data_IF_519177633595
#
_entry.id   IF_519177633595
#
_cell.length_a   1.000
_cell.length_b   1.000
_cell.length_c   1.000
_cell.angle_alpha   90.00
_cell.angle_beta   90.00
_cell.angle_gamma   90.00
#
_symmetry.space_group_name_H-M   'P 1'
#
loop_
_entity.id
_entity.type
_entity.pdbx_description
1 polymer ?
#
# COMPACT_ATOMS: atom_id res chain seq x y z
N UNK A 1 -24.01 12.92 16.79
CA UNK A 1 -23.52 14.61 16.42
C UNK A 1 -22.64 15.27 17.14
N UNK A 2 -23.23 15.30 18.64
CA UNK A 2 -22.04 15.94 19.58
C UNK A 2 -20.51 15.93 19.42
N UNK A 3 -20.53 14.45 19.29
CA UNK A 3 -18.92 14.13 20.07
C UNK A 3 -18.01 14.27 18.22
N UNK A 4 -18.69 14.51 17.48
CA UNK A 4 -17.93 14.54 15.72
C UNK A 4 -17.66 15.99 15.64
N UNK A 5 -18.39 16.83 15.94
CA UNK A 5 -17.90 18.53 15.70
C UNK A 5 -16.91 18.66 17.04
N UNK A 6 -17.20 18.04 18.30
CA UNK A 6 -15.65 18.46 19.49
C UNK A 6 -14.70 17.82 19.28
N UNK A 7 -14.30 16.57 18.53
CA UNK A 7 -12.75 15.88 18.00
C UNK A 7 -12.48 16.93 16.87
N UNK A 8 -13.44 17.29 15.57
CA UNK A 8 -12.88 18.44 14.74
C UNK A 8 -12.01 19.32 15.60
N UNK A 9 -12.73 19.83 16.68
CA UNK A 9 -12.29 21.19 17.03
C UNK A 9 -10.48 20.62 18.05
N UNK A 10 -10.50 19.35 18.15
CA UNK A 10 -9.60 18.86 19.03
C UNK A 10 -8.05 18.78 17.87
N UNK A 11 -8.52 18.69 16.72
CA UNK A 11 -7.38 18.37 15.57
C UNK A 11 -7.32 17.08 15.61
N UNK A 12 -7.87 15.80 15.79
CA UNK A 12 -7.59 14.66 16.46
C UNK A 12 -8.61 14.04 15.01
N UNK A 13 -7.89 13.28 14.19
CA UNK A 13 -8.63 12.31 13.30
C UNK A 13 -9.59 11.33 13.41
N UNK A 14 -10.94 11.52 12.66
CA UNK A 14 -11.86 11.10 12.91
C UNK A 14 -12.10 9.97 11.72
N UNK A 15 -12.47 8.67 11.69
CA UNK A 15 -12.45 7.97 10.84
C UNK A 15 -14.05 8.35 10.21
N UNK A 16 -14.07 8.25 8.84
CA UNK A 16 -14.99 8.90 8.54
C UNK A 16 -16.16 9.69 8.28
N UNK A 17 -15.09 10.77 8.80
CA UNK A 17 -15.28 11.99 9.15
C UNK A 17 -15.14 13.26 8.04
N UNK A 18 -15.50 14.15 7.76
CA UNK A 18 -15.29 15.15 6.79
C UNK A 18 -14.01 14.69 5.77
N UNK A 19 -12.73 14.91 6.59
CA UNK A 19 -11.50 15.17 6.04
C UNK A 19 -11.48 13.93 5.23
N UNK A 20 -11.67 12.65 6.03
CA UNK A 20 -11.14 11.36 5.29
C UNK A 20 -12.37 10.84 4.16
N UNK A 21 -13.47 11.77 4.33
CA UNK A 21 -14.50 11.29 2.83
C UNK A 21 -13.92 12.37 1.70
N UNK A 22 -13.25 13.01 2.22
CA UNK A 22 -12.61 14.14 1.01
C UNK A 22 -11.29 13.48 0.55
N UNK A 23 -10.50 12.87 1.13
CA UNK A 23 -9.89 12.31 0.90
C UNK A 23 -10.11 10.74 0.12
N UNK A 24 -10.49 10.32 0.10
CA UNK A 24 -11.39 9.48 -0.65
C UNK A 24 -11.99 9.44 -1.43
N UNK A 25 -12.80 10.55 -1.79
CA UNK A 25 -12.85 11.43 -3.11
C UNK A 25 -12.01 11.81 -4.09
N UNK A 26 -10.85 12.63 -3.30
CA UNK A 26 -10.06 12.94 -3.96
C UNK A 26 -9.31 11.45 -4.58
N UNK A 27 -8.53 10.24 -4.37
CA UNK A 27 -8.22 9.34 -4.14
C UNK A 27 -8.99 8.01 -5.36
N UNK A 28 -9.82 8.20 -5.00
CA UNK A 28 -11.27 8.14 -6.29
C UNK A 28 -10.98 8.31 -7.23
N UNK A 29 -11.38 10.14 -7.58
CA UNK A 29 -10.89 10.90 -8.95
C UNK A 29 -9.49 10.63 -9.47
N UNK A 30 -9.24 11.04 -8.80
CA UNK A 30 -7.47 10.84 -9.26
C UNK A 30 -6.99 9.32 -9.77
N UNK A 31 -7.65 8.03 -9.15
CA UNK A 31 -7.57 7.40 -9.26
C UNK A 31 -8.13 6.73 -11.00
N UNK A 32 -9.33 7.42 -11.07
CA UNK A 32 -10.22 6.85 -12.31
C UNK A 32 -9.84 7.93 -13.22
N UNK A 33 -9.50 8.83 -13.00
CA UNK A 33 -8.70 9.60 -14.35
C UNK A 33 -7.23 9.16 -14.52
N UNK A 34 -6.06 8.52 -13.90
CA UNK A 34 -5.10 7.66 -13.94
C UNK A 34 -5.59 6.90 -14.94
N UNK A 35 -6.19 5.90 -14.04
CA UNK A 35 -6.82 4.04 -14.88
C UNK A 35 -7.11 4.69 -16.37
N UNK A 36 -8.32 6.07 -16.70
CA UNK A 36 -8.61 6.27 -17.82
C UNK A 36 -7.16 6.65 -18.98
N UNK A 37 -6.73 7.50 -18.29
CA UNK A 37 -5.82 7.99 -19.36
C UNK A 37 -4.74 6.99 -19.69
N UNK A 38 -4.17 5.90 -18.40
CA UNK A 38 -3.09 5.12 -18.74
C UNK A 38 -3.78 4.12 -19.80
N UNK A 39 -4.96 3.80 -19.90
CA UNK A 39 -5.60 3.17 -21.06
C UNK A 39 -5.64 3.51 -22.52
N UNK A 40 -6.49 5.08 -22.26
CA UNK A 40 -5.89 5.53 -24.02
C UNK A 40 -4.40 6.13 -24.25
N UNK A 41 -3.30 5.69 -23.58
CA UNK A 41 -2.28 6.12 -23.88
C UNK A 41 -1.51 5.21 -23.93
N UNK A 42 -1.71 4.00 -23.53
CA UNK A 42 -1.01 2.86 -23.46
C UNK A 42 0.01 2.44 -24.30
N UNK A 43 1.20 2.57 -24.30
CA UNK A 43 2.23 1.70 -25.72
C UNK A 43 2.63 3.23 -26.17
N UNK A 44 2.10 4.29 -25.76
CA UNK A 44 3.22 5.74 -26.22
C UNK A 44 4.04 6.39 -25.23
N UNK A 45 4.94 6.77 -26.23
CA UNK A 45 5.24 8.00 -24.59
C UNK A 45 4.85 9.12 -23.82
N UNK A 46 3.69 9.56 -24.39
CA UNK A 46 2.78 10.31 -23.57
C UNK A 46 2.49 9.10 -21.92
N UNK A 47 1.87 7.70 -22.13
CA UNK A 47 1.94 6.67 -20.52
C UNK A 47 3.37 6.79 -19.97
N UNK A 48 4.64 7.00 -20.53
CA UNK A 48 5.68 6.60 -19.72
C UNK A 48 6.07 8.35 -19.12
N UNK A 49 5.71 9.48 -19.57
CA UNK A 49 5.43 11.13 -19.35
C UNK A 49 4.39 10.89 -18.35
N UNK A 50 3.21 10.65 -18.13
CA UNK A 50 2.65 10.61 -17.37
C UNK A 50 3.11 9.67 -16.32
N UNK A 51 3.76 8.33 -16.21
CA UNK A 51 3.57 7.57 -15.18
C UNK A 51 4.87 7.54 -14.42
N UNK A 52 5.93 8.66 -15.12
CA UNK A 52 7.49 9.61 -14.74
C UNK A 52 7.06 10.81 -13.86
N UNK A 53 5.87 11.47 -14.09
CA UNK A 53 5.07 12.35 -13.57
C UNK A 53 4.64 11.67 -12.36
N UNK A 54 3.57 10.75 -12.19
CA UNK A 54 3.35 10.27 -11.16
C UNK A 54 4.17 9.67 -10.24
N UNK A 55 5.05 8.96 -10.59
CA UNK A 55 6.47 8.87 -9.93
C UNK A 55 7.37 9.72 -8.99
N UNK A 56 7.32 11.09 -9.94
CA UNK A 56 7.98 12.48 -9.56
C UNK A 56 6.77 13.13 -7.94
N UNK A 57 5.89 13.01 -8.51
CA UNK A 57 4.75 13.74 -7.75
C UNK A 57 4.52 13.12 -6.51
N UNK A 58 4.64 11.55 -6.84
CA UNK A 58 4.39 10.65 -5.25
C UNK A 58 5.24 10.88 -4.53
N UNK A 59 7.13 10.48 -5.01
CA UNK A 59 8.34 11.03 -4.33
C UNK A 59 8.29 12.17 -3.66
N UNK A 60 7.86 13.45 -4.37
CA UNK A 60 7.92 14.87 -3.96
C UNK A 60 7.11 14.85 -2.71
N UNK A 61 5.62 14.28 -2.50
CA UNK A 61 4.67 14.49 -1.22
C UNK A 61 5.10 13.20 -0.64
N UNK A 62 5.81 12.28 -0.40
CA UNK A 62 6.24 11.57 0.31
C UNK A 62 7.59 11.46 1.06
N UNK A 63 8.64 11.96 0.18
CA UNK A 63 9.82 11.64 0.94
C UNK A 63 10.40 12.75 1.72
N UNK A 64 9.91 14.49 1.33
CA UNK A 64 10.74 15.10 2.48
C UNK A 64 9.82 15.06 3.58
N UNK A 65 8.72 14.44 3.81
CA UNK A 65 8.20 14.22 5.23
C UNK A 65 8.67 12.79 5.78
N UNK A 66 8.86 11.81 4.59
CA UNK A 66 9.69 10.95 5.49
C UNK A 66 10.51 11.45 6.05
N UNK A 67 11.44 12.08 5.75
CA UNK A 67 12.95 12.68 5.95
C UNK A 67 12.58 13.74 7.14
N UNK A 68 11.50 14.77 7.09
CA UNK A 68 11.40 15.30 8.91
C UNK A 68 10.63 14.38 9.51
N UNK A 69 10.36 13.37 9.45
CA UNK A 69 9.80 12.88 10.74
C UNK A 69 11.48 12.09 11.17
N UNK A 70 12.53 11.80 10.26
CA UNK A 70 13.83 11.07 10.53
C UNK A 70 14.33 11.94 11.48
N UNK A 71 14.28 13.49 11.42
CA UNK A 71 15.01 13.86 12.39
C UNK A 71 14.91 14.90 13.96
N UNK A 72 16.19 14.47 14.43
CA UNK A 72 16.21 14.08 15.83
C UNK A 72 15.04 14.38 16.92
N UNK A 73 14.42 15.77 16.54
CA UNK A 73 13.36 16.28 17.39
C UNK A 73 12.55 15.20 17.49
N UNK A 74 11.70 14.43 16.13
CA UNK A 74 10.63 13.70 15.78
C UNK A 74 10.97 12.57 15.84
N UNK A 75 11.76 11.85 15.89
CA UNK A 75 12.61 10.45 15.72
C UNK A 75 12.10 9.48 16.86
N UNK A 76 11.64 8.81 16.26
CA UNK A 76 10.60 7.63 17.50
C UNK A 76 11.18 6.32 16.68
N UNK A 77 12.30 5.79 17.45
CA UNK A 77 12.89 4.21 16.70
C UNK A 77 11.89 3.17 16.78
N UNK A 78 10.55 3.35 17.60
CA UNK A 78 8.94 2.45 17.45
C UNK A 78 8.40 2.93 16.12
N UNK A 79 8.57 3.90 15.58
CA UNK A 79 7.80 4.18 14.50
C UNK A 79 8.20 5.20 13.55
N UNK A 80 9.61 5.97 13.57
CA UNK A 80 10.11 6.31 12.47
C UNK A 80 10.90 5.83 11.54
N UNK A 81 11.45 4.81 11.91
CA UNK A 81 11.72 3.87 10.43
C UNK A 81 11.26 3.57 9.58
N UNK A 82 11.91 3.63 8.28
CA UNK A 82 11.37 3.20 6.86
C UNK A 82 11.07 1.99 6.76
N UNK A 83 10.92 1.33 7.78
CA UNK A 83 11.02 -0.50 7.70
C UNK A 83 9.05 -1.17 8.01
N UNK A 84 8.19 -0.17 7.71
CA UNK A 84 7.19 -0.31 7.74
C UNK A 84 7.10 -1.36 6.53
N UNK A 85 5.76 -2.52 6.34
CA UNK A 85 5.53 -2.78 5.00
C UNK A 85 5.24 -1.59 4.07
N UNK A 86 4.11 -0.45 4.59
CA UNK A 86 3.98 0.56 3.84
C UNK A 86 4.77 1.92 3.39
N UNK A 87 5.99 1.58 4.23
CA UNK A 87 7.48 2.09 3.47
C UNK A 87 8.08 1.53 2.14
N UNK A 88 8.24 -0.27 2.51
CA UNK A 88 8.31 -0.60 1.22
C UNK A 88 7.43 -0.52 0.00
N UNK A 89 6.21 -0.46 0.16
CA UNK A 89 4.92 -0.25 -0.45
C UNK A 89 4.70 1.00 -1.54
N UNK A 90 5.02 1.77 -1.07
CA UNK A 90 5.48 3.43 -1.74
C UNK A 90 6.69 3.64 -2.33
N UNK A 91 7.16 3.05 -1.89
CA UNK A 91 8.59 2.30 -2.43
C UNK A 91 9.12 2.08 -4.12
N UNK A 92 8.43 0.68 -3.55
CA UNK A 92 8.32 -0.39 -4.79
C UNK A 92 7.27 0.34 -5.52
N UNK A 93 5.91 1.17 -5.18
CA UNK A 93 5.26 1.79 -6.33
C UNK A 93 5.58 3.16 -6.93
N UNK A 94 6.83 3.68 -6.40
CA UNK A 94 7.64 4.52 -7.48
C UNK A 94 8.50 3.98 -8.15
N UNK A 95 9.37 2.98 -7.54
CA UNK A 95 10.22 2.34 -9.06
C UNK A 95 9.20 1.56 -9.42
N UNK A 96 7.85 1.17 -9.62
CA UNK A 96 7.71 0.21 -10.24
C UNK A 96 6.99 1.50 -11.39
N UNK A 97 6.29 2.15 -10.89
CA UNK A 97 6.05 3.71 -11.92
C UNK A 97 6.91 3.91 -13.02
N UNK A 98 8.42 3.86 -12.45
CA UNK A 98 9.07 4.61 -13.31
C UNK A 98 10.17 3.76 -14.25
N UNK A 99 9.98 1.99 -13.47
CA UNK A 99 10.84 1.40 -14.46
C UNK A 99 10.21 0.48 -15.04
N UNK A 100 8.12 0.27 -14.68
CA UNK A 100 7.48 -0.83 -15.27
C UNK A 100 8.24 -2.11 -14.93
N UNK A 101 9.07 -2.83 -13.85
CA UNK A 101 9.31 -3.83 -13.55
C UNK A 101 8.33 -4.72 -13.26
N UNK A 102 8.31 -5.79 -13.97
CA UNK A 102 7.06 -6.84 -13.70
C UNK A 102 6.78 -7.23 -12.35
N UNK A 103 8.59 -7.39 -11.34
CA UNK A 103 8.15 -7.95 -10.19
C UNK A 103 8.13 -6.63 -9.33
N UNK A 104 8.21 -5.45 -9.53
CA UNK A 104 8.10 -4.04 -8.65
C UNK A 104 5.98 -3.71 -8.51
N UNK A 105 5.62 -3.68 -9.83
CA UNK A 105 4.43 -3.84 -10.45
C UNK A 105 4.08 -5.40 -9.70
N UNK A 106 4.03 -6.17 -9.37
CA UNK A 106 3.75 -7.10 -8.28
C UNK A 106 3.60 -6.97 -6.79
N UNK A 107 4.47 -6.62 -6.52
CA UNK A 107 4.60 -6.14 -5.10
C UNK A 107 3.46 -4.68 -4.81
N UNK A 108 3.45 -3.79 -5.76
CA UNK A 108 2.52 -2.79 -5.94
C UNK A 108 1.18 -3.13 -5.81
N UNK A 109 0.72 -3.96 -6.94
CA UNK A 109 -0.17 -4.95 -7.02
C UNK A 109 -0.49 -5.43 -5.69
N UNK A 110 0.13 -6.53 -5.37
CA UNK A 110 -0.57 -7.11 -3.78
C UNK A 110 -0.68 -6.45 -2.65
N UNK A 111 0.32 -5.56 -2.32
CA UNK A 111 0.94 -4.56 -1.01
C UNK A 111 -0.19 -4.00 -0.59
N UNK A 112 -0.37 -3.17 -2.29
CA UNK A 112 -1.49 -1.82 -2.70
C UNK A 112 -3.02 -2.09 -2.40
N UNK A 113 -3.07 -3.52 -3.14
CA UNK A 113 -4.79 -3.93 -2.93
C UNK A 113 -5.43 -4.38 -1.92
N UNK A 114 -4.24 -4.71 -1.09
CA UNK A 114 -4.86 -5.48 -0.01
C UNK A 114 -4.28 -4.94 1.56
N UNK A 115 -2.84 -5.15 1.85
CA UNK A 115 -2.55 -4.10 2.93
C UNK A 115 -2.69 -3.08 3.40
N UNK A 116 -1.88 -2.37 2.12
CA UNK A 116 -2.50 -0.90 1.90
C UNK A 116 -3.79 -0.22 1.81
N UNK A 117 -4.74 -1.18 1.05
CA UNK A 117 -5.88 -0.70 1.11
C UNK A 117 -6.85 -0.90 2.63
N UNK A 118 -6.44 -1.81 3.43
CA UNK A 118 -6.79 -1.75 4.67
C UNK A 118 -6.45 -0.76 5.57
N UNK A 119 -5.54 -0.27 5.72
CA UNK A 119 -4.79 1.47 6.13
C UNK A 119 -5.85 2.66 5.82
N UNK A 120 -6.25 2.53 4.70
CA UNK A 120 -7.27 3.49 3.99
C UNK A 120 -8.46 3.45 4.27
N UNK A 121 -9.37 1.94 5.21
CA UNK A 121 -10.57 2.00 5.66
C UNK A 121 -10.19 1.72 6.76
N UNK A 122 -9.49 1.39 7.89
CA UNK A 122 -9.16 1.32 9.08
C UNK A 122 -8.04 2.19 9.23
N UNK A 123 -8.22 3.76 9.12
CA UNK A 123 -7.16 4.24 9.16
C UNK A 123 -6.79 4.15 11.14
N UNK A 124 -5.21 4.24 11.33
CA UNK A 124 -4.82 4.73 12.45
C UNK A 124 -3.73 5.78 12.37
N UNK A 125 -4.30 6.94 12.53
CA UNK A 125 -4.29 7.76 12.25
C UNK A 125 -5.02 9.50 13.35
N UNK A 126 -3.54 9.78 14.16
CA UNK A 126 -4.05 10.19 15.49
C UNK A 126 -4.27 11.87 14.87
N UNK A 127 -4.07 12.65 14.30
CA UNK A 127 -3.88 14.09 13.54
C UNK A 127 -4.65 14.13 12.56
N UNK A 128 -5.65 14.88 12.69
CA UNK A 128 -6.31 15.70 11.43
C UNK A 128 -5.75 16.59 10.44
N UNK A 129 -6.50 16.57 9.51
CA UNK A 129 -5.92 18.08 8.50
C UNK A 129 -5.97 18.93 9.14
N UNK A 130 -5.33 20.38 9.64
CA UNK A 130 -4.10 20.03 7.98
C UNK A 130 -2.49 19.47 8.16
N UNK A 131 -2.62 18.32 9.50
CA UNK A 131 -1.13 18.31 10.41
C UNK A 131 -0.56 17.25 9.18
N UNK A 132 0.89 17.48 9.26
CA UNK A 132 1.94 17.22 8.15
C UNK A 132 1.63 15.60 8.50
N UNK A 133 1.61 14.70 9.49
CA UNK A 133 1.19 13.27 9.65
C UNK A 133 0.24 12.94 8.78
N UNK A 134 -1.00 12.99 8.72
CA UNK A 134 -2.21 13.49 7.91
C UNK A 134 -1.82 13.41 6.25
N UNK A 135 -0.97 14.44 5.85
CA UNK A 135 -0.53 14.09 3.95
C UNK A 135 0.67 13.33 4.14
N UNK A 136 1.29 12.39 5.16
CA UNK A 136 2.69 11.84 4.75
C UNK A 136 1.56 10.04 4.58
N UNK A 137 0.65 10.23 6.15
CA UNK A 137 -0.11 9.06 6.13
C UNK A 137 -0.91 8.52 4.44
N UNK A 138 -1.51 9.60 4.29
CA UNK A 138 -2.63 9.73 2.39
C UNK A 138 -1.49 9.68 1.77
N UNK A 139 -0.54 9.75 1.53
CA UNK A 139 0.55 10.10 0.69
C UNK A 139 0.83 8.85 0.48
N UNK A 140 1.54 8.21 1.59
CA UNK A 140 2.09 6.76 1.37
C UNK A 140 0.90 5.98 1.08
N UNK A 141 -0.50 5.98 1.45
CA UNK A 141 -1.31 4.94 1.52
C UNK A 141 -2.33 4.65 0.31
N UNK A 142 -2.56 6.00 -0.18
CA UNK A 142 -3.49 6.70 -0.91
C UNK A 142 -2.99 6.22 -2.22
N UNK A 143 -1.87 7.02 -2.87
CA UNK A 143 -1.21 6.79 -3.54
C UNK A 143 -0.19 5.48 -4.33
N UNK A 144 -0.36 4.96 -3.20
CA UNK A 144 0.36 3.31 -3.62
C UNK A 144 -1.12 2.43 -4.17
N UNK A 145 -2.43 2.98 -3.52
CA UNK A 145 -3.25 1.74 -3.81
C UNK A 145 -3.59 2.55 -5.07
N UNK A 146 -3.42 3.89 -5.24
CA UNK A 146 -3.78 4.67 -7.23
C UNK A 146 -2.66 3.85 -8.18
N UNK A 147 -1.33 3.93 -7.69
CA UNK A 147 -0.59 3.28 -8.67
C UNK A 147 -0.50 1.87 -8.32
N UNK A 148 -1.29 1.29 -7.89
CA UNK A 148 -1.64 -0.49 -8.09
C UNK A 148 -3.04 -0.18 -9.07
N UNK A 149 -3.89 0.12 -9.14
CA UNK A 149 -4.81 0.75 -9.96
C UNK A 149 -4.31 1.04 -11.49
N UNK A 150 -3.45 2.04 -11.73
CA UNK A 150 -2.61 2.33 -12.87
C UNK A 150 -1.73 1.60 -13.60
N UNK A 151 -0.98 0.97 -12.82
CA UNK A 151 -0.25 0.35 -13.39
C UNK A 151 -0.71 -1.22 -13.85
N UNK A 152 -1.72 -1.94 -13.38
CA UNK A 152 -2.43 -2.96 -13.85
C UNK A 152 -3.35 -2.59 -14.64
N UNK A 153 -4.43 -1.65 -14.64
CA UNK A 153 -5.42 -1.52 -15.30
C UNK A 153 -5.10 0.10 -16.04
N UNK A 154 -4.54 0.62 -15.82
CA UNK A 154 -4.33 1.98 -16.49
C UNK A 154 -2.71 0.92 -18.04
N UNK A 155 -2.40 0.25 -17.29
CA UNK A 155 -1.37 -0.21 -18.13
C UNK A 155 -1.10 -1.53 -18.28
N UNK A 156 -1.89 -2.38 -17.80
CA UNK A 156 -1.77 -3.67 -17.97
C UNK A 156 -1.12 -4.63 -17.91
N UNK A 157 -0.14 -3.78 -17.03
CA UNK A 157 1.14 -4.92 -16.27
C UNK A 157 0.40 -5.59 -15.54
N UNK A 158 -0.25 -7.10 -15.27
CA UNK A 158 -0.73 -7.98 -14.78
C UNK A 158 -0.06 -8.62 -14.15
N UNK A 159 -0.64 -9.37 -12.69
CA UNK A 159 0.15 -10.16 -11.91
C UNK A 159 -0.01 -11.64 -12.33
N UNK A 160 0.69 -12.44 -12.13
CA UNK A 160 0.75 -14.09 -12.37
C UNK A 160 1.70 -14.70 -11.49
N UNK A 161 1.78 -16.29 -11.95
CA UNK A 161 2.27 -16.97 -10.54
C UNK A 161 3.51 -17.39 -9.95
N UNK A 162 4.63 -16.81 -11.38
CA UNK A 162 5.54 -16.40 -10.99
C UNK A 162 6.00 -15.17 -10.23
N UNK A 163 5.14 -13.94 -10.10
CA UNK A 163 5.19 -12.97 -9.37
C UNK A 163 4.84 -12.85 -8.06
N UNK A 164 3.82 -13.43 -7.75
CA UNK A 164 3.00 -14.00 -7.08
C UNK A 164 3.48 -14.49 -5.83
N UNK A 165 4.63 -15.57 -6.15
CA UNK A 165 5.79 -15.89 -5.49
C UNK A 165 6.92 -15.30 -4.90
N UNK A 166 7.44 -14.38 -6.24
CA UNK A 166 8.84 -13.12 -5.64
C UNK A 166 7.81 -12.41 -4.39
N UNK A 167 6.50 -11.86 -4.81
CA UNK A 167 5.77 -11.25 -3.60
C UNK A 167 5.66 -11.66 -2.79
N UNK A 168 5.82 -12.97 -2.10
CA UNK A 168 5.25 -14.09 -1.35
C UNK A 168 6.53 -14.35 -0.66
N UNK A 169 7.46 -14.43 -1.19
CA UNK A 169 9.20 -14.26 -0.81
C UNK A 169 9.77 -13.31 -0.27
N UNK A 170 9.34 -12.14 -0.64
CA UNK A 170 9.75 -10.71 -0.41
C UNK A 170 9.03 -10.37 0.78
N UNK A 171 7.79 -10.61 0.90
CA UNK A 171 7.17 -10.48 2.29
C UNK A 171 7.67 -11.27 3.22
N UNK A 172 7.95 -12.28 3.13
CA UNK A 172 8.42 -13.52 3.91
C UNK A 172 9.91 -12.99 4.52
N UNK A 173 10.81 -12.30 3.41
CA UNK A 173 12.05 -12.08 3.68
C UNK A 173 11.73 -10.81 4.57
N UNK A 174 11.06 -9.41 4.37
CA UNK A 174 10.50 -8.41 5.07
C UNK A 174 10.17 -8.77 6.34
N UNK A 175 9.15 -10.12 6.70
CA UNK A 175 8.73 -10.25 7.87
C UNK A 175 10.13 -11.20 8.82
N UNK A 176 10.79 -11.93 8.60
CA UNK A 176 12.23 -12.37 8.71
C UNK A 176 12.54 -11.17 9.51
N UNK A 177 13.08 -10.02 8.47
CA UNK A 177 14.15 -9.47 8.89
C UNK A 177 13.76 -7.61 10.14
N UNK A 178 12.33 -8.02 9.75
CA UNK A 178 11.73 -7.24 10.90
C UNK A 178 11.92 -7.69 11.78
N UNK A 179 11.28 -8.91 12.45
CA UNK A 179 11.31 -9.89 13.66
C UNK A 179 12.03 -9.39 14.63
N UNK A 180 13.21 -10.34 13.12
CA UNK A 180 14.85 -10.23 13.96
C UNK A 180 15.25 -8.88 14.82
N UNK A 181 14.90 -7.25 13.73
CA UNK A 181 14.85 -6.17 14.05
C UNK A 181 14.32 -5.81 15.58
N UNK A 182 13.16 -6.04 15.35
CA UNK A 182 12.31 -5.65 16.77
C UNK A 182 12.50 -6.67 17.76
N UNK A 183 13.80 -7.84 17.37
CA UNK A 183 14.18 -8.83 18.72
C UNK A 183 15.10 -7.71 19.32
N UNK A 184 15.94 -6.90 18.55
CA UNK A 184 17.59 -6.74 18.60
C UNK A 184 16.77 -5.31 19.33
N UNK A 185 16.22 -4.56 18.96
CA UNK A 185 15.61 -2.98 19.31
C UNK A 185 15.00 -2.90 20.63
N UNK A 186 14.20 -4.29 20.78
CA UNK A 186 12.76 -3.98 21.70
C UNK A 186 11.65 -2.67 20.88
N UNK A 187 11.07 -3.44 19.90
CA UNK A 187 10.15 -2.37 18.87
C UNK A 187 9.52 -3.50 18.31
N UNK A 188 8.12 -3.30 17.59
CA UNK A 188 7.43 -4.20 17.28
C UNK A 188 6.51 -3.12 15.74
N UNK A 189 7.09 -3.55 14.56
CA UNK A 189 6.98 -3.05 13.57
C UNK A 189 6.36 -4.45 12.91
N UNK A 190 5.25 -4.17 12.35
CA UNK A 190 4.09 -5.01 11.33
C UNK A 190 3.34 -5.78 12.51
N UNK A 191 3.82 -5.22 13.72
CA UNK A 191 3.26 -6.19 15.17
C UNK A 191 4.05 -7.95 14.94
N UNK A 192 4.81 -7.90 14.49
CA UNK A 192 5.70 -9.31 14.38
C UNK A 192 6.14 -9.85 15.74
N UNK A 193 6.10 -8.89 16.63
CA UNK A 193 7.05 -9.36 17.97
C UNK A 193 5.83 -9.81 19.12
N UNK A 194 4.76 -8.51 19.18
CA UNK A 194 3.53 -8.74 19.39
C UNK A 194 2.34 -8.39 18.73
N UNK A 195 1.03 -8.37 19.45
CA UNK A 195 -0.32 -7.80 19.14
C UNK A 195 0.46 -6.26 19.29
N UNK A 196 -1.20 -5.30 18.78
CA UNK A 196 -0.99 -3.62 19.14
C UNK A 196 -1.99 -4.00 20.61
N UNK A 197 -1.69 -3.27 20.90
CA UNK A 197 -2.29 -2.84 22.68
C UNK A 197 -3.66 -2.48 22.46
N UNK A 198 -4.31 -2.34 21.30
CA UNK A 198 -5.47 -1.45 21.09
C UNK A 198 -6.00 -2.83 19.98
N UNK A 199 -7.48 -2.89 20.35
CA UNK A 199 -8.22 -3.30 19.20
C UNK A 199 -7.99 -4.09 17.94
N UNK A 200 -7.73 -5.00 17.34
CA UNK A 200 -6.93 -5.47 16.05
C UNK A 200 -7.98 -6.90 15.73
N UNK A 201 -7.61 -6.83 14.00
CA UNK A 201 -8.42 -7.81 13.64
C UNK A 201 -7.62 -9.49 14.28
N UNK A 202 -5.93 -9.07 15.17
CA UNK A 202 -5.10 -10.08 15.28
C UNK A 202 -5.48 -10.59 16.46
N UNK A 203 -6.33 -9.83 17.34
CA UNK A 203 -6.89 -10.79 18.54
C UNK A 203 -7.54 -11.98 18.14
N UNK A 204 -8.42 -12.32 17.33
CA UNK A 204 -9.03 -13.20 16.90
C UNK A 204 -8.21 -14.50 16.32
N UNK A 205 -7.04 -14.85 16.18
CA UNK A 205 -6.45 -15.13 15.34
C UNK A 205 -5.12 -15.93 16.49
N UNK A 206 -5.40 -16.04 17.89
CA UNK A 206 -5.06 -16.98 18.77
C UNK A 206 -3.47 -15.87 19.15
N UNK A 207 -2.55 -16.84 19.97
CA UNK A 207 -1.97 -16.27 20.36
C UNK A 207 -0.59 -16.30 19.46
N UNK A 208 0.88 -15.72 20.17
CA UNK A 208 1.52 -15.57 19.23
C UNK A 208 2.32 -16.77 19.55
N UNK A 209 3.28 -17.79 18.29
CA UNK A 209 3.09 -17.05 16.81
C UNK A 209 1.75 -17.10 16.02
N UNK A 210 0.85 -17.91 16.56
CA UNK A 210 -0.43 -18.52 15.61
C UNK A 210 -1.20 -17.33 14.77
N UNK A 211 -1.53 -16.31 15.39
CA UNK A 211 -1.89 -15.36 14.66
C UNK A 211 -1.16 -15.03 13.15
N UNK A 212 0.07 -14.65 13.11
CA UNK A 212 0.99 -14.75 12.08
C UNK A 212 1.34 -16.34 11.05
N UNK A 213 0.95 -17.27 11.48
CA UNK A 213 0.27 -18.04 10.47
C UNK A 213 -1.06 -17.85 9.77
N UNK A 214 -1.95 -17.64 10.53
CA UNK A 214 -3.31 -17.33 10.25
C UNK A 214 -3.32 -16.01 9.15
N UNK A 215 -2.77 -15.40 9.88
CA UNK A 215 -2.93 -14.16 8.82
C UNK A 215 -1.81 -13.84 6.92
N UNK A 216 -0.73 -14.77 7.65
CA UNK A 216 -0.07 -15.11 6.14
C UNK A 216 -0.70 -16.53 5.67
N UNK A 217 -1.37 -16.93 5.89
CA UNK A 217 -2.50 -17.58 4.99
C UNK A 217 -3.74 -16.97 4.33
N UNK A 218 -4.03 -16.23 5.37
CA UNK A 218 -5.26 -15.22 4.42
C UNK A 218 -4.65 -14.53 3.46
N UNK A 219 -3.25 -13.74 4.11
CA UNK A 219 -2.79 -12.73 2.73
C UNK A 219 -2.55 -13.68 1.40
N UNK A 220 -1.82 -14.61 1.72
CA UNK A 220 -1.36 -15.61 0.27
C UNK A 220 -2.54 -16.21 -0.16
N UNK A 221 -3.97 -16.68 0.72
CA UNK A 221 -5.18 -16.89 0.05
C UNK A 221 -5.71 -15.60 -1.10
N UNK A 222 -5.96 -14.69 0.03
CA UNK A 222 -6.59 -13.37 -1.01
C UNK A 222 -5.49 -12.95 -2.39
N UNK A 223 -4.16 -12.86 -1.91
CA UNK A 223 -3.60 -12.37 -2.85
C UNK A 223 -3.79 -13.96 -4.09
N UNK A 224 -3.57 -15.02 -4.28
CA UNK A 224 -4.06 -16.18 -4.89
C UNK A 224 -5.37 -16.13 -6.05
N UNK A 225 -6.19 -15.52 -4.86
CA UNK A 225 -7.82 -14.95 -5.23
C UNK A 225 -7.52 -14.23 -6.15
N UNK A 226 -7.09 -12.84 -5.87
CA UNK A 226 -6.64 -11.74 -6.92
C UNK A 226 -6.11 -12.28 -8.18
N UNK A 227 -5.32 -13.12 -7.77
CA UNK A 227 -4.05 -13.75 -9.52
C UNK A 227 -5.11 -14.76 -10.10
N UNK A 228 -6.10 -15.30 -10.05
CA UNK A 228 -6.58 -15.77 -10.80
C UNK A 228 -7.29 -15.43 -11.78
N UNK A 229 -8.13 -14.49 -11.89
CA UNK A 229 -8.48 -14.15 -13.02
C UNK A 229 -7.86 -13.60 -14.22
N UNK A 230 -6.57 -13.47 -13.87
CA UNK A 230 -5.38 -12.61 -14.79
C UNK A 230 -4.84 -13.81 -15.84
N UNK A 231 -4.59 -14.98 -14.46
CA UNK A 231 -4.03 -16.09 -15.12
C UNK A 231 -5.22 -16.80 -15.85
N UNK A 232 -6.11 -17.20 -15.66
CA UNK A 232 -7.32 -17.84 -16.63
C UNK A 232 -7.06 -16.69 -18.25
N UNK A 233 -7.70 -15.72 -17.81
CA UNK A 233 -7.29 -14.40 -19.07
C UNK A 233 -6.59 -15.12 -20.11
N UNK A 234 -4.95 -14.66 -19.53
CA UNK A 234 -4.05 -15.04 -20.43
C UNK A 234 -4.13 -16.41 -20.80
N UNK A 235 -4.92 -17.93 -20.35
CA UNK A 235 -5.05 -18.81 -21.03
C UNK A 235 -5.66 -18.76 -22.41
N UNK A 236 -6.38 -17.93 -21.89
CA UNK A 236 -8.05 -18.11 -22.91
C UNK A 236 -7.25 -17.57 -24.26
N UNK A 237 -6.72 -16.15 -23.94
CA UNK A 237 -5.91 -15.65 -25.07
C UNK A 237 -4.80 -16.49 -26.26
N UNK A 238 -4.18 -17.44 -25.36
CA UNK A 238 -3.01 -18.54 -26.12
C UNK A 238 -3.70 -19.18 -26.77
N UNK A 239 -5.28 -20.01 -26.43
CA UNK A 239 -5.80 -20.83 -27.19
C UNK A 239 -6.83 -20.37 -28.45
N UNK A 240 -7.26 -19.37 -28.63
CA UNK A 240 -7.83 -18.73 -29.69
C UNK A 240 -7.14 -18.42 -30.77
N UNK A 241 -5.74 -18.15 -30.38
CA UNK A 241 -4.49 -17.56 -31.45
C UNK A 241 -4.07 -18.68 -32.23
N UNK A 242 -4.16 -19.85 -31.74
CA UNK A 242 -3.20 -21.25 -32.50
C UNK A 242 -4.41 -21.90 -33.12
N UNK A 243 -5.97 -21.45 -33.47
CA UNK A 243 -7.23 -21.96 -34.38
C UNK A 243 -7.54 -20.95 -35.56
N UNK A 244 -6.90 -20.37 -35.72
CA UNK A 244 -6.58 -19.26 -36.81
C UNK A 244 -5.11 -18.97 -37.87
#
# INVERSE_FOLDING_TARGET
MHDAATRAASGVFTPYGASHLVVLAVLVVVGWWLLRRGRALRGTSAADRLSMTFAVVFLALTLPLQIWFLTPPRFNIEGALPIQLSDLAWLTAVYALMTRARWASALTYYWGLTLTTQAIFTPSLDRDFPALPFFLFWAMHGLTVVAAIYLTWGLGITPDWRRYRVTLAATALWAVSVFTFNSIVDTNYGFLNAKPDTASLLDWFGPWPWYLLVETVIVASVWALITVPWVLRAKASSRGGTGA
#
